data_IF_143575020905
#
_entry.id   IF_143575020905
#
_cell.length_a   1.000
_cell.length_b   1.000
_cell.length_c   1.000
_cell.angle_alpha   90.00
_cell.angle_beta   90.00
_cell.angle_gamma   90.00
#
_symmetry.space_group_name_H-M   'P 1'
#
loop_
_entity.id
_entity.type
_entity.pdbx_description
1 polymer ?
#
# COMPACT_ATOMS: atom_id res chain seq x y z
N UNK A 1 -24.13 3.75 8.33
CA UNK A 1 -24.98 2.84 7.62
C UNK A 1 -24.88 2.75 6.25
N UNK A 2 -25.24 3.42 5.63
CA UNK A 2 -25.59 3.60 4.17
C UNK A 2 -24.61 4.33 3.54
N UNK A 3 -23.71 5.04 3.83
CA UNK A 3 -22.41 5.50 3.32
C UNK A 3 -20.84 3.92 3.27
N UNK A 4 -21.47 3.48 4.73
CA UNK A 4 -20.63 2.22 5.07
C UNK A 4 -20.96 0.95 4.47
N UNK A 5 -22.10 0.67 3.68
CA UNK A 5 -22.52 -0.17 3.04
C UNK A 5 -22.44 0.11 1.43
N UNK A 6 -22.33 1.41 0.90
CA UNK A 6 -22.40 1.67 -0.62
C UNK A 6 -20.35 1.64 -0.51
N UNK A 7 -19.77 2.02 0.29
CA UNK A 7 -18.14 1.78 0.66
C UNK A 7 -17.85 0.10 0.68
N UNK A 8 -18.40 -0.32 1.34
CA UNK A 8 -17.91 -1.68 1.10
C UNK A 8 -18.80 -2.40 -0.26
N UNK A 9 -19.73 -2.12 -0.81
CA UNK A 9 -20.15 -2.50 -2.01
C UNK A 9 -19.06 -2.06 -3.33
N UNK A 10 -18.63 -0.85 -3.27
CA UNK A 10 -17.75 -0.54 -4.24
C UNK A 10 -16.70 -1.29 -4.06
N UNK A 11 -16.00 -1.10 -2.37
CA UNK A 11 -14.80 -2.13 -2.83
C UNK A 11 -14.85 -3.77 -3.61
N UNK A 12 -16.18 -4.33 -2.81
CA UNK A 12 -16.30 -5.52 -3.28
C UNK A 12 -16.64 -5.73 -4.63
N UNK A 13 -17.11 -5.01 -5.04
CA UNK A 13 -16.84 -4.59 -6.13
C UNK A 13 -16.31 -5.35 -7.47
N UNK A 14 -15.00 -4.11 -7.07
CA UNK A 14 -13.89 -3.78 -7.60
C UNK A 14 -12.82 -5.15 -7.41
N UNK A 15 -12.95 -6.03 -6.33
CA UNK A 15 -12.40 -6.95 -5.95
C UNK A 15 -12.99 -8.06 -6.67
N UNK A 16 -14.56 -8.21 -7.24
CA UNK A 16 -14.97 -9.15 -8.14
C UNK A 16 -15.10 -8.87 -9.35
N UNK A 17 -14.60 -7.75 -9.66
CA UNK A 17 -14.68 -7.21 -11.24
C UNK A 17 -13.84 -8.34 -12.15
N UNK A 18 -12.66 -8.45 -11.12
CA UNK A 18 -11.64 -9.44 -12.17
C UNK A 18 -11.10 -10.78 -11.61
N UNK A 19 -11.86 -11.34 -11.22
CA UNK A 19 -11.70 -12.77 -10.78
C UNK A 19 -10.07 -13.22 -10.01
N UNK A 20 -10.39 -11.46 -9.56
CA UNK A 20 -8.53 -11.63 -8.91
C UNK A 20 -7.91 -12.05 -8.40
N UNK A 21 -8.55 -13.16 -6.89
CA UNK A 21 -8.15 -13.95 -6.29
C UNK A 21 -8.26 -15.64 -6.74
N UNK A 22 -7.66 -16.72 -7.07
CA UNK A 22 -7.33 -18.02 -6.73
C UNK A 22 -7.77 -18.23 -5.61
N UNK A 23 -8.14 -19.44 -5.49
CA UNK A 23 -8.50 -20.23 -4.07
C UNK A 23 -7.20 -20.68 -3.67
N UNK A 24 -6.62 -20.33 -2.23
CA UNK A 24 -6.07 -20.94 -1.05
C UNK A 24 -4.51 -19.85 -2.33
N UNK A 25 -4.72 -18.91 -2.54
CA UNK A 25 -3.31 -17.47 -3.11
C UNK A 25 -2.89 -16.81 -1.94
N UNK A 26 -1.40 -16.73 -1.82
CA UNK A 26 -1.11 -16.14 -0.85
C UNK A 26 -1.05 -14.42 -2.07
N UNK A 27 -1.11 -13.62 -0.62
CA UNK A 27 -1.36 -12.22 -1.19
C UNK A 27 -0.57 -11.21 -0.59
N UNK A 28 0.43 -10.77 -0.82
CA UNK A 28 0.79 -9.60 0.07
C UNK A 28 0.40 -8.34 -0.13
N UNK A 29 0.00 -7.47 1.24
CA UNK A 29 -1.02 -6.63 1.85
C UNK A 29 0.55 -5.33 1.62
N UNK A 30 0.41 -4.66 0.99
CA UNK A 30 1.58 -3.07 1.89
C UNK A 30 1.11 -2.18 2.52
N UNK A 31 1.80 -2.50 3.37
CA UNK A 31 1.05 -1.21 4.57
C UNK A 31 1.94 -0.30 5.13
N UNK A 32 1.40 1.15 5.20
CA UNK A 32 2.00 2.30 5.30
C UNK A 32 2.03 2.72 6.37
N UNK A 33 1.19 2.37 7.18
CA UNK A 33 0.90 3.13 8.46
C UNK A 33 -0.60 4.41 8.25
N UNK A 34 -0.98 4.82 7.17
CA UNK A 34 -1.51 5.71 6.47
C UNK A 34 -3.13 5.49 6.08
N UNK A 35 -4.06 6.68 6.34
CA UNK A 35 -5.11 6.83 6.40
C UNK A 35 -5.95 5.19 5.29
N UNK A 36 -5.16 4.98 4.28
CA UNK A 36 -5.50 4.17 2.67
C UNK A 36 -5.03 2.82 3.07
N UNK A 37 -4.14 3.01 3.76
CA UNK A 37 -3.30 1.11 4.00
C UNK A 37 -3.79 0.27 5.01
N UNK A 38 -4.56 1.69 6.01
CA UNK A 38 -4.97 1.22 7.40
C UNK A 38 -6.73 0.65 7.37
N UNK A 39 -7.60 1.52 6.12
CA UNK A 39 -9.01 1.06 5.47
C UNK A 39 -8.77 -0.26 4.91
N UNK A 40 -7.48 -0.20 4.21
CA UNK A 40 -7.98 -1.27 3.64
C UNK A 40 -7.69 -2.66 4.27
N UNK A 41 -6.53 -2.45 5.09
CA UNK A 41 -6.01 -3.68 6.29
C UNK A 41 -7.60 -4.14 7.19
N UNK A 42 -8.18 -2.46 7.64
CA UNK A 42 -9.47 -3.00 8.11
C UNK A 42 -10.66 -4.07 7.89
N UNK A 43 -10.65 -3.70 6.05
CA UNK A 43 -11.35 -4.01 5.40
C UNK A 43 -11.51 -5.50 5.01
N UNK A 44 -10.10 -5.86 4.70
CA UNK A 44 -9.33 -7.22 4.29
C UNK A 44 -9.58 -7.95 5.78
N UNK A 45 -9.70 -7.26 6.82
CA UNK A 45 -9.48 -8.57 8.09
C UNK A 45 -11.37 -8.51 8.08
N UNK A 46 -11.91 -7.63 7.85
CA UNK A 46 -13.53 -7.79 8.12
C UNK A 46 -13.94 -8.60 6.92
N UNK A 47 -13.36 -8.37 5.94
CA UNK A 47 -13.55 -9.70 4.59
C UNK A 47 -13.44 -10.73 4.57
N UNK A 48 -12.27 -11.21 5.63
CA UNK A 48 -11.52 -12.37 6.23
C UNK A 48 -12.24 -13.19 7.33
N UNK A 49 -13.35 -12.36 7.99
CA UNK A 49 -14.02 -12.85 9.52
C UNK A 49 -14.83 -13.85 8.76
N UNK A 50 -14.93 -14.84 9.65
CA UNK A 50 -16.17 -15.70 9.93
C UNK A 50 -17.88 -15.53 9.16
N UNK A 51 -18.20 -14.34 9.38
CA UNK A 51 -18.77 -13.55 9.30
C UNK A 51 -19.58 -13.02 7.87
N UNK A 52 -18.44 -13.06 6.89
CA UNK A 52 -18.71 -12.27 5.63
C UNK A 52 -19.32 -13.15 4.80
N UNK A 53 -20.16 -12.92 4.05
CA UNK A 53 -21.59 -13.39 3.10
C UNK A 53 -20.87 -14.43 2.00
N UNK A 54 -19.44 -14.01 2.04
CA UNK A 54 -18.35 -14.32 1.04
C UNK A 54 -17.12 -13.74 1.53
N UNK A 55 -16.41 -15.13 1.80
CA UNK A 55 -15.20 -15.29 2.65
C UNK A 55 -13.78 -15.10 1.43
N UNK A 56 -12.73 -13.98 1.97
CA UNK A 56 -11.75 -14.02 0.80
C UNK A 56 -10.91 -15.06 0.60
N UNK A 57 -10.95 -15.87 -0.45
CA UNK A 57 -10.31 -17.43 -0.03
C UNK A 57 -8.67 -17.22 -0.12
N UNK A 58 -8.05 -16.30 0.01
CA UNK A 58 -6.68 -15.87 0.03
C UNK A 58 -5.90 -15.61 1.34
N UNK A 59 -4.82 -16.56 1.57
CA UNK A 59 -3.60 -16.61 2.84
C UNK A 59 -2.77 -14.98 2.63
N UNK A 60 -3.56 -14.06 3.78
CA UNK A 60 -3.36 -12.47 3.70
C UNK A 60 -1.44 -12.34 4.81
N UNK A 61 -0.22 -11.84 4.13
CA UNK A 61 1.07 -11.70 4.43
C UNK A 61 0.46 -9.77 4.35
N UNK A 62 1.40 -9.42 5.20
CA UNK A 62 1.48 -7.64 5.11
C UNK A 62 2.74 -7.45 5.12
N UNK A 63 3.21 -6.51 4.60
CA UNK A 63 4.73 -6.08 4.51
C UNK A 63 4.53 -4.52 4.84
N UNK A 64 5.37 -4.14 5.80
CA UNK A 64 5.55 -2.49 6.51
C UNK A 64 7.29 -2.45 5.97
N UNK A 65 7.51 -1.17 5.23
CA UNK A 65 8.72 -0.51 4.62
C UNK A 65 9.10 0.28 5.84
N UNK A 66 10.19 0.05 6.90
CA UNK A 66 10.88 1.18 7.76
C UNK A 66 11.44 2.34 6.80
N UNK A 67 10.67 3.27 7.02
CA UNK A 67 11.78 4.55 6.45
C UNK A 67 12.27 5.44 7.15
N UNK A 68 12.35 4.61 8.51
CA UNK A 68 13.46 5.30 9.76
C UNK A 68 14.70 5.82 9.48
N UNK A 69 16.02 5.38 8.41
CA UNK A 69 16.96 5.71 8.06
C UNK A 69 16.62 6.94 7.16
N UNK A 70 15.48 7.16 6.02
CA UNK A 70 15.27 8.74 5.49
C UNK A 70 14.67 9.80 6.71
N UNK A 71 14.04 9.35 7.64
CA UNK A 71 12.84 9.96 8.83
C UNK A 71 12.96 9.56 10.03
N UNK A 72 13.90 10.13 11.13
CA UNK A 72 14.61 9.43 12.00
C UNK A 72 13.34 9.60 13.23
N UNK A 73 12.62 11.01 13.44
CA UNK A 73 12.20 11.65 14.42
C UNK A 73 11.07 10.88 14.04
N UNK A 74 10.40 10.24 13.52
CA UNK A 74 8.70 9.86 13.84
C UNK A 74 8.54 8.08 13.81
N UNK A 75 9.41 7.60 13.64
CA UNK A 75 9.75 6.59 12.92
C UNK A 75 9.72 5.42 14.38
N UNK A 76 10.56 5.60 15.35
CA UNK A 76 10.39 4.34 16.38
C UNK A 76 9.14 4.36 17.16
N UNK A 77 8.21 5.17 17.11
CA UNK A 77 7.02 5.13 17.78
C UNK A 77 5.70 4.42 16.70
N UNK A 78 6.21 4.91 15.27
CA UNK A 78 5.07 4.03 14.58
C UNK A 78 5.71 2.98 14.56
N UNK A 79 7.03 2.17 14.37
CA UNK A 79 7.21 0.49 14.24
C UNK A 79 6.77 0.01 15.39
N UNK A 80 6.47 0.32 16.38
CA UNK A 80 6.04 -0.34 17.07
C UNK A 80 4.44 -0.57 17.28
N UNK A 81 3.55 0.33 16.93
CA UNK A 81 2.46 0.93 17.13
C UNK A 81 2.02 -0.52 15.91
N UNK A 82 2.97 -0.31 14.58
CA UNK A 82 2.95 -1.30 13.38
C UNK A 82 2.81 -3.10 13.79
N UNK A 83 3.76 -3.26 14.46
CA UNK A 83 3.55 -4.44 15.35
C UNK A 83 2.76 -4.84 15.80
N UNK A 84 2.20 -4.00 17.10
CA UNK A 84 1.14 -4.22 17.91
C UNK A 84 -0.18 -4.77 17.08
N UNK A 85 -0.88 -3.51 16.08
CA UNK A 85 -1.63 -3.52 15.47
C UNK A 85 -1.30 -4.69 14.76
N UNK A 86 -0.73 -5.43 14.07
CA UNK A 86 -0.68 -6.47 12.77
C UNK A 86 -0.79 -7.63 13.43
N UNK A 87 0.56 -7.75 14.32
CA UNK A 87 0.49 -8.91 14.95
C UNK A 87 -0.11 -9.42 16.31
N UNK A 88 -0.40 -8.08 17.17
CA UNK A 88 -1.24 -8.85 18.43
C UNK A 88 -2.68 -9.17 18.31
N UNK A 89 -2.95 -7.41 17.58
CA UNK A 89 -4.96 -7.63 16.80
C UNK A 89 -5.53 -7.99 16.18
N UNK A 90 -4.80 -8.12 15.03
CA UNK A 90 -4.94 -8.92 13.52
C UNK A 90 -4.28 -9.81 13.04
N UNK A 91 -3.12 -10.64 13.82
CA UNK A 91 -2.72 -11.71 13.75
C UNK A 91 -2.24 -12.03 12.35
N UNK A 92 -1.46 -11.57 11.62
CA UNK A 92 -1.68 -11.62 10.18
C UNK A 92 0.19 -11.43 10.28
N UNK A 93 1.10 -12.71 9.31
CA UNK A 93 2.04 -12.42 9.25
C UNK A 93 2.57 -11.14 8.90
N UNK A 94 3.55 -10.31 9.44
CA UNK A 94 4.50 -9.36 9.53
C UNK A 94 5.46 -9.45 8.98
N UNK A 95 6.13 -8.85 7.96
CA UNK A 95 7.12 -8.58 7.00
C UNK A 95 7.94 -7.00 7.30
N UNK A 96 8.72 -6.89 8.24
CA UNK A 96 9.24 -5.42 8.18
C UNK A 96 10.69 -5.52 7.71
N UNK A 97 10.77 -3.97 6.43
CA UNK A 97 12.01 -4.77 5.92
C UNK A 97 12.43 -2.94 5.67
N UNK A 98 13.32 -2.50 5.93
CA UNK A 98 13.84 -1.42 5.72
C UNK A 98 14.47 -0.86 4.72
N UNK A 99 14.17 0.31 4.27
CA UNK A 99 14.12 1.39 3.26
C UNK A 99 15.61 1.16 2.56
N UNK A 100 16.34 0.55 3.49
CA UNK A 100 18.04 1.00 3.01
C UNK A 100 18.46 -1.06 2.75
N UNK A 101 17.77 -1.78 2.87
CA UNK A 101 17.72 -3.15 2.79
C UNK A 101 18.36 -3.44 1.70
N UNK A 102 19.75 -4.06 1.47
CA UNK A 102 20.12 -4.69 0.12
C UNK A 102 20.68 -3.21 -0.45
N UNK A 103 20.96 -2.47 -0.06
CA UNK A 103 22.17 -1.59 -0.13
C UNK A 103 23.32 -1.90 0.33
N UNK A 104 24.80 -1.57 -0.44
CA UNK A 104 26.18 -2.00 0.16
C UNK A 104 26.37 -0.53 1.45
N UNK A 105 26.80 -1.65 2.64
CA UNK A 105 27.25 -0.86 3.61
C UNK A 105 27.63 0.26 4.13
N UNK A 106 28.67 0.77 2.97
CA UNK A 106 29.32 2.06 2.61
C UNK A 106 29.06 3.23 2.64
N UNK A 107 27.62 3.18 2.15
CA UNK A 107 26.89 4.60 1.94
C UNK A 107 25.27 4.55 2.25
N UNK A 108 24.72 5.55 3.56
CA UNK A 108 23.41 5.52 4.04
C UNK A 108 22.84 5.86 2.72
N UNK A 109 21.04 5.08 2.22
CA UNK A 109 20.56 6.06 1.10
C UNK A 109 20.38 7.08 0.89
N UNK A 110 20.13 7.92 1.72
CA UNK A 110 20.65 9.55 2.12
C UNK A 110 21.08 9.92 1.51
N UNK A 111 22.48 9.76 1.33
CA UNK A 111 23.90 10.01 0.50
C UNK A 111 23.10 9.88 -0.68
N UNK A 112 23.07 8.83 -0.55
CA UNK A 112 22.96 8.16 -2.47
C UNK A 112 22.02 8.92 -2.95
N UNK A 113 20.82 9.69 -2.34
CA UNK A 113 19.59 10.27 -2.25
C UNK A 113 20.60 11.64 -2.68
N UNK A 114 20.86 12.14 -1.48
CA UNK A 114 21.19 14.11 -2.21
C UNK A 114 22.19 13.63 -3.05
N UNK A 115 23.44 12.70 -3.14
CA UNK A 115 24.39 12.84 -3.86
C UNK A 115 23.75 12.55 -5.71
N UNK A 116 22.74 12.17 -5.73
CA UNK A 116 22.66 11.25 -7.19
C UNK A 116 21.03 12.20 -7.59
N UNK A 117 20.44 12.48 -6.98
CA UNK A 117 19.31 13.49 -7.02
C UNK A 117 19.34 14.65 -6.78
N UNK A 118 19.21 15.72 -7.74
CA UNK A 118 19.14 17.26 -7.35
C UNK A 118 17.66 17.83 -7.31
N UNK A 119 16.86 17.08 -7.79
CA UNK A 119 14.84 17.36 -7.67
C UNK A 119 14.43 16.80 -6.57
N UNK A 120 13.09 17.59 -6.27
CA UNK A 120 12.30 16.80 -5.03
C UNK A 120 11.92 15.56 -5.97
N UNK A 121 11.18 15.91 -6.76
CA UNK A 121 10.56 14.77 -7.99
C UNK A 121 11.47 13.96 -7.90
N UNK A 122 12.99 13.53 -8.35
CA UNK A 122 13.50 12.40 -8.33
C UNK A 122 13.44 12.50 -7.18
N UNK A 123 14.19 12.65 -6.37
CA UNK A 123 13.78 11.89 -5.00
C UNK A 123 12.92 11.18 -4.81
N UNK A 124 11.17 11.81 -4.69
CA UNK A 124 10.01 11.59 -4.46
C UNK A 124 9.75 10.28 -5.20
N UNK A 125 10.23 10.27 -6.69
CA UNK A 125 10.08 9.21 -7.89
C UNK A 125 11.57 8.18 -7.14
N UNK A 126 12.16 8.48 -7.03
CA UNK A 126 13.44 7.24 -6.40
C UNK A 126 12.98 6.61 -5.16
N UNK A 127 12.01 6.76 -3.95
CA UNK A 127 11.72 6.75 -2.69
C UNK A 127 10.79 5.92 -3.39
N UNK A 128 9.77 6.49 -3.85
CA UNK A 128 8.49 5.11 -4.54
C UNK A 128 8.97 4.46 -4.96
N UNK A 129 9.71 4.05 -6.14
CA UNK A 129 10.46 2.98 -6.80
C UNK A 129 10.75 1.97 -5.72
N UNK A 130 11.97 2.59 -5.10
CA UNK A 130 12.75 1.40 -4.29
C UNK A 130 11.87 1.00 -3.07
N UNK A 131 10.61 1.38 -2.61
CA UNK A 131 9.73 0.78 -1.83
C UNK A 131 9.16 -0.01 -2.78
N UNK A 132 8.73 0.16 -4.17
CA UNK A 132 7.69 -1.14 -4.95
C UNK A 132 8.37 -2.06 -5.39
N UNK A 133 10.23 -1.96 -5.41
CA UNK A 133 11.25 -3.10 -5.73
C UNK A 133 10.76 -3.85 -3.97
N UNK A 134 11.05 -3.37 -3.44
CA UNK A 134 11.24 -4.14 -1.99
C UNK A 134 9.78 -4.75 -1.56
N UNK A 135 8.86 -4.38 -1.72
CA UNK A 135 7.68 -4.99 -1.78
C UNK A 135 7.53 -6.28 -2.98
N UNK A 136 8.01 -5.70 -4.00
CA UNK A 136 8.62 -7.19 -5.19
C UNK A 136 9.27 -8.40 -4.24
N UNK A 137 9.89 -7.83 -4.11
CA UNK A 137 11.10 -8.59 -3.24
C UNK A 137 10.58 -9.62 -2.25
N UNK A 138 9.92 -9.11 -1.17
CA UNK A 138 9.32 -9.78 -0.25
C UNK A 138 8.22 -10.25 -0.72
N UNK A 139 7.54 -10.04 -1.44
CA UNK A 139 6.19 -11.30 -2.67
C UNK A 139 6.44 -12.34 -2.56
N UNK A 140 7.73 -12.30 -3.90
CA UNK A 140 8.56 -13.28 -4.05
C UNK A 140 9.06 -14.15 -3.19
N UNK A 141 9.49 -13.81 -2.33
CA UNK A 141 10.31 -14.48 -1.03
C UNK A 141 9.17 -15.23 -0.49
N UNK A 142 7.91 -15.07 -0.69
CA UNK A 142 6.67 -15.45 1.13
C UNK A 142 5.91 -15.94 -0.44
N UNK A 143 6.13 -16.31 -1.84
CA UNK A 143 5.58 -17.10 -2.78
C UNK A 143 3.87 -16.15 -2.63
N UNK A 144 3.84 -15.32 -2.96
CA UNK A 144 2.73 -14.41 -2.74
C UNK A 144 2.58 -14.22 -4.53
N UNK A 145 1.39 -14.30 -5.09
CA UNK A 145 1.36 -14.59 -6.73
C UNK A 145 0.56 -12.83 -6.77
N UNK A 146 0.47 -12.02 -5.85
CA UNK A 146 -0.38 -10.60 -5.86
C UNK A 146 0.28 -9.30 -4.68
N UNK A 147 0.41 -8.57 -4.68
CA UNK A 147 0.84 -7.47 -4.08
C UNK A 147 -0.56 -6.56 -4.00
N UNK A 148 -1.26 -6.21 -3.23
CA UNK A 148 -2.28 -5.27 -2.78
C UNK A 148 -1.91 -4.05 -2.00
N UNK A 149 -2.25 -2.92 -2.91
CA UNK A 149 -1.41 -1.43 -2.43
C UNK A 149 -2.99 -1.07 -2.13
N UNK A 150 -2.68 0.35 -1.37
CA UNK A 150 -3.44 1.04 -0.69
C UNK A 150 -3.70 2.46 -1.56
N UNK A 151 -3.40 2.34 -3.25
CA UNK A 151 -3.57 3.13 -4.34
C UNK A 151 -5.37 3.82 -3.93
N UNK A 152 -5.52 4.95 -3.79
CA UNK A 152 -6.78 5.65 -3.71
C UNK A 152 -6.69 6.24 -5.01
N UNK A 153 -8.04 6.58 -5.46
CA UNK A 153 -8.38 7.24 -6.78
C UNK A 153 -7.47 8.84 -6.93
N UNK A 154 -7.72 9.80 -5.46
CA UNK A 154 -7.01 10.51 -5.59
C UNK A 154 -5.55 10.68 -5.58
N UNK A 155 -5.13 9.49 -5.38
CA UNK A 155 -3.29 9.26 -5.20
C UNK A 155 -2.86 9.33 -6.56
N UNK A 156 -3.47 7.78 -7.05
CA UNK A 156 -3.63 7.83 -8.37
C UNK A 156 -3.28 8.99 -9.43
N UNK A 157 -4.95 9.57 -9.27
CA UNK A 157 -4.92 10.49 -10.20
C UNK A 157 -3.73 12.13 -10.27
N UNK A 158 -3.36 12.11 -8.66
CA UNK A 158 -2.23 13.19 -8.74
C UNK A 158 -0.93 12.37 -9.37
N UNK A 159 -0.56 11.13 -8.80
CA UNK A 159 0.58 10.61 -9.59
C UNK A 159 0.56 10.24 -11.27
N UNK A 160 -0.68 10.22 -11.72
CA UNK A 160 -0.70 10.10 -13.52
C UNK A 160 -0.73 11.12 -13.96
N UNK A 161 -0.94 12.94 -13.38
CA UNK A 161 -0.54 13.97 -13.57
C UNK A 161 1.04 14.24 -13.66
N UNK A 162 1.51 13.99 -12.31
CA UNK A 162 2.74 14.01 -11.98
C UNK A 162 3.72 13.29 -13.65
N UNK A 163 3.38 12.04 -13.62
CA UNK A 163 4.21 11.27 -14.55
C UNK A 163 3.35 11.76 -16.01
N UNK A 164 2.64 12.22 -16.33
CA UNK A 164 2.30 12.80 -17.65
C UNK A 164 3.07 14.06 -17.68
N UNK A 165 3.49 15.03 -16.55
CA UNK A 165 3.82 16.26 -16.77
C UNK A 165 5.48 15.74 -17.01
N UNK A 166 6.09 14.72 -16.39
CA UNK A 166 7.23 14.47 -16.74
C UNK A 166 7.82 14.09 -18.13
N UNK A 167 6.55 13.64 -18.83
CA UNK A 167 6.90 12.80 -19.83
C UNK A 167 6.71 11.23 -20.08
N UNK A 168 6.11 10.30 -19.25
CA UNK A 168 5.85 9.22 -18.80
C UNK A 168 4.12 8.82 -19.25
N UNK A 169 3.90 9.31 -20.42
CA UNK A 169 2.12 9.43 -20.77
C UNK A 169 2.38 7.72 -21.23
N UNK A 170 3.24 7.09 -21.66
CA UNK A 170 3.12 5.78 -22.44
C UNK A 170 2.93 4.12 -21.38
N UNK A 171 3.23 5.18 -19.78
CA UNK A 171 2.76 3.97 -19.15
C UNK A 171 1.70 4.25 -18.23
N UNK A 172 0.64 5.54 -18.35
CA UNK A 172 -0.26 5.74 -17.57
C UNK A 172 -1.85 4.54 -17.60
N UNK A 173 -1.72 4.31 -19.03
CA UNK A 173 -2.68 3.01 -18.93
C UNK A 173 -2.64 1.79 -17.54
N UNK A 174 -1.30 1.62 -17.73
CA UNK A 174 -1.07 0.91 -16.81
C UNK A 174 -1.10 1.07 -15.48
N UNK A 175 -0.79 2.35 -14.70
CA UNK A 175 -0.91 2.80 -13.79
C UNK A 175 -2.30 2.90 -13.48
N UNK A 176 -3.23 3.25 -14.19
CA UNK A 176 -4.69 3.51 -14.15
C UNK A 176 -5.23 2.40 -14.27
N UNK A 177 -4.72 1.20 -14.06
CA UNK A 177 -5.61 -0.28 -14.47
C UNK A 177 -6.12 -0.97 -12.95
N UNK A 178 -6.62 -1.04 -12.47
CA UNK A 178 -6.72 -1.94 -11.20
C UNK A 178 -6.02 -3.32 -10.97
N UNK A 179 -5.17 -3.71 -12.01
CA UNK A 179 -4.60 -5.00 -11.68
C UNK A 179 -3.51 -4.30 -13.04
N UNK A 180 -2.10 -4.41 -12.26
CA UNK A 180 -1.29 -4.62 -13.11
C UNK A 180 -0.45 -5.17 -13.29
N UNK A 181 0.38 -6.12 -14.31
CA UNK A 181 0.97 -7.44 -15.01
C UNK A 181 2.24 -7.43 -15.46
N UNK A 182 2.70 -6.08 -15.23
CA UNK A 182 4.30 -5.61 -15.82
C UNK A 182 4.90 -6.28 -15.47
N UNK A 183 4.88 -6.97 -14.25
CA UNK A 183 5.60 -7.85 -13.86
C UNK A 183 5.19 -9.40 -13.55
N UNK A 184 5.88 -10.72 -14.85
CA UNK A 184 5.47 -12.41 -14.98
C UNK A 184 5.09 -13.12 -13.03
N UNK A 185 5.61 -12.61 -12.01
CA UNK A 185 5.68 -13.02 -10.70
C UNK A 185 4.82 -12.61 -10.22
N UNK A 186 4.60 -11.59 -9.70
CA UNK A 186 3.86 -10.95 -9.02
C UNK A 186 2.63 -9.42 -9.76
N UNK A 187 1.37 -9.92 -9.60
CA UNK A 187 0.42 -8.88 -9.85
C UNK A 187 0.03 -7.90 -8.99
N UNK A 188 0.20 -6.54 -9.03
CA UNK A 188 -0.47 -5.53 -8.32
C UNK A 188 -1.47 -5.31 -8.79
N UNK A 189 -2.38 -5.20 -7.16
CA UNK A 189 -4.03 -5.01 -7.36
C UNK A 189 -4.27 -3.68 -6.31
N UNK A 190 -4.79 -3.24 -7.26
CA UNK A 190 -5.54 -1.67 -6.37
C UNK A 190 -6.98 -1.62 -6.36
N UNK A 191 -7.52 -2.29 -4.96
CA UNK A 191 -9.06 -2.00 -4.50
C UNK A 191 -9.71 -0.28 -4.61
N UNK A 192 -9.09 0.05 -4.27
CA UNK A 192 -9.39 1.47 -4.26
C UNK A 192 -9.20 2.67 -5.10
N UNK A 193 -8.74 2.11 -6.17
CA UNK A 193 -8.70 3.11 -7.46
C UNK A 193 -9.79 3.40 -8.05
N UNK A 194 -11.23 2.98 -7.39
CA UNK A 194 -12.32 3.68 -7.92
C UNK A 194 -13.26 5.02 -6.27
N UNK A 195 -12.16 4.73 -5.43
CA UNK A 195 -12.29 5.60 -3.98
C UNK A 195 -11.42 6.26 -3.41
N UNK A 196 -12.22 7.80 -3.27
CA UNK A 196 -11.64 8.54 -3.37
C UNK A 196 -11.16 9.25 -1.81
N UNK A 197 -9.89 10.01 -1.42
CA UNK A 197 -9.20 10.49 -0.06
C UNK A 197 -10.24 10.46 0.57
N UNK A 198 -11.63 11.31 0.13
CA UNK A 198 -12.44 11.96 1.21
C UNK A 198 -12.97 10.66 1.94
N UNK A 199 -13.72 9.72 0.88
CA UNK A 199 -14.48 8.49 1.31
C UNK A 199 -13.69 7.71 2.08
N UNK A 200 -12.41 7.64 2.08
CA UNK A 200 -11.10 6.64 2.83
C UNK A 200 -11.72 7.21 4.25
N UNK A 201 -11.44 8.61 3.98
CA UNK A 201 -11.51 9.60 5.65
C UNK A 201 -12.42 9.47 6.37
N UNK A 202 -13.87 9.42 5.45
CA UNK A 202 -15.10 9.03 6.24
C UNK A 202 -15.17 7.49 6.86
N UNK A 203 -14.84 6.89 5.92
CA UNK A 203 -14.77 5.61 6.65
C UNK A 203 -13.98 5.38 7.96
N UNK A 204 -13.05 5.94 7.79
CA UNK A 204 -11.94 5.55 9.21
C UNK A 204 -12.56 6.58 10.02
N UNK A 205 -12.81 7.58 10.22
CA UNK A 205 -13.97 8.42 11.11
C UNK A 205 -15.04 7.53 11.34
N UNK A 206 -15.92 7.06 10.91
CA UNK A 206 -16.74 6.26 11.62
C UNK A 206 -16.76 4.68 11.92
N UNK A 207 -16.14 4.29 11.88
CA UNK A 207 -15.29 2.58 11.97
C UNK A 207 -14.15 3.42 13.14
N UNK A 208 -14.02 4.66 13.71
CA UNK A 208 -12.71 4.72 14.27
C UNK A 208 -11.45 4.54 14.23
N UNK A 209 -11.01 4.51 13.11
CA UNK A 209 -9.95 3.45 12.64
C UNK A 209 -8.85 4.62 12.66
N UNK A 210 -8.41 4.59 14.14
CA UNK A 210 -6.77 5.78 13.45
C UNK A 210 -5.63 5.23 12.63
N UNK A 211 -5.31 6.66 11.97
CA UNK A 211 -3.98 6.43 11.08
C UNK A 211 -2.73 6.52 11.81
N UNK A 212 -1.72 5.77 11.76
CA UNK A 212 -0.74 5.68 12.55
C UNK A 212 0.10 6.67 11.86
N UNK A 213 -0.15 6.95 10.44
CA UNK A 213 0.72 8.67 9.87
C UNK A 213 -0.43 9.86 9.94
N UNK A 214 -0.51 10.78 10.41
CA UNK A 214 -1.26 12.02 9.70
C UNK A 214 -0.72 12.19 8.94
N UNK A 215 -1.40 12.17 7.88
CA UNK A 215 -0.70 13.51 6.69
C UNK A 215 -1.50 14.65 7.13
N UNK A 216 -0.81 15.35 7.23
CA UNK A 216 -0.80 17.03 7.67
C UNK A 216 -1.05 17.85 6.11
N UNK A 217 -2.12 18.32 6.78
CA UNK A 217 -2.73 19.18 5.14
C UNK A 217 -1.65 20.03 4.47
N UNK A 218 -0.60 20.03 4.84
CA UNK A 218 0.88 20.85 4.36
C UNK A 218 1.13 19.95 2.85
N UNK A 219 0.91 18.64 3.05
CA UNK A 219 1.67 18.18 2.02
C UNK A 219 0.71 17.24 0.68
N UNK A 220 -0.36 18.21 0.94
CA UNK A 220 -0.96 18.01 -0.76
C UNK A 220 -0.45 19.53 -1.74
#
# INVERSE_FOLDING_TARGET
KCFEEFFLHKFRSTLSKSNIFGRGEHVLIAYSGGPSSTALLHLIADGLSVNARRRLQFQAHVAFIDESSLYPADSINIREKVIDLITNQLHYPLHIVSIDENLDNDNSLKDLLFQHTKSLTAREEFIRRRKLKLLFDIAIREKCTKLITGDNCTKLAAQILSDMAQGKGAHVALECNLIDTRNDLVTIVRPFREIMSKEIAMYNRFNSIESLQNVDISTM
#
